data_IF_573135228012
#
_entry.id   IF_573135228012
#
_cell.length_a   1.000
_cell.length_b   1.000
_cell.length_c   1.000
_cell.angle_alpha   90.00
_cell.angle_beta   90.00
_cell.angle_gamma   90.00
#
_symmetry.space_group_name_H-M   'P 1'
#
loop_
_entity.id
_entity.type
_entity.pdbx_description
1 polymer ?
#
# COMPACT_ATOMS: atom_id res chain seq x y z
N UNK A 1 30.58 -13.24 10.98
CA UNK A 1 29.08 -12.67 11.09
C UNK A 1 28.68 -12.05 12.26
N UNK A 2 27.95 -11.35 12.56
CA UNK A 2 27.62 -10.84 13.27
C UNK A 2 25.90 -10.30 13.53
N UNK A 3 25.75 -9.75 14.58
CA UNK A 3 24.50 -9.27 14.85
C UNK A 3 23.79 -8.59 13.44
N UNK A 4 24.92 -7.80 12.68
CA UNK A 4 24.65 -7.12 11.17
C UNK A 4 23.55 -8.12 10.13
N UNK A 5 23.91 -8.88 10.08
CA UNK A 5 23.38 -9.96 9.20
C UNK A 5 22.11 -10.38 10.17
N UNK A 6 22.02 -10.70 11.32
CA UNK A 6 20.75 -10.66 11.74
C UNK A 6 19.50 -10.22 11.82
N UNK A 7 20.10 -8.66 12.17
CA UNK A 7 19.42 -7.26 11.61
C UNK A 7 18.73 -7.10 10.47
N UNK A 8 19.53 -7.47 9.23
CA UNK A 8 18.92 -7.48 7.61
C UNK A 8 18.06 -8.77 7.86
N UNK A 9 18.02 -9.63 8.25
CA UNK A 9 17.02 -10.88 8.29
C UNK A 9 16.12 -10.40 8.94
N UNK A 10 16.06 -9.63 10.10
CA UNK A 10 14.83 -9.44 10.93
C UNK A 10 14.04 -8.19 10.13
N UNK A 11 14.94 -7.09 9.22
CA UNK A 11 14.09 -6.44 8.79
C UNK A 11 13.52 -6.48 7.12
N UNK A 12 13.47 -8.00 6.90
CA UNK A 12 13.03 -8.26 5.58
C UNK A 12 11.53 -9.13 6.06
N UNK A 13 11.31 -9.12 7.28
CA UNK A 13 10.03 -9.70 7.90
C UNK A 13 9.38 -8.34 8.68
N UNK A 14 10.24 -7.37 8.90
CA UNK A 14 9.60 -6.37 9.62
C UNK A 14 8.39 -5.49 8.85
N UNK A 15 7.40 -5.67 9.84
CA UNK A 15 6.02 -4.80 9.42
C UNK A 15 6.69 -2.93 9.15
N UNK A 16 5.88 -2.80 7.81
CA UNK A 16 5.79 -1.17 7.48
C UNK A 16 4.76 -0.53 7.58
N UNK A 17 3.85 0.78 7.92
CA UNK A 17 3.00 1.20 6.99
C UNK A 17 3.33 2.46 6.77
N UNK A 18 2.96 2.66 5.62
CA UNK A 18 2.73 3.97 4.59
C UNK A 18 1.69 4.74 4.28
N UNK A 19 1.94 5.94 4.17
CA UNK A 19 0.34 6.71 3.81
C UNK A 19 0.91 7.02 2.68
N UNK A 20 -0.09 7.07 1.31
CA UNK A 20 0.02 7.46 -0.40
C UNK A 20 -1.03 8.10 -0.28
N UNK A 21 -0.40 9.26 -1.50
CA UNK A 21 -1.26 9.65 -2.02
C UNK A 21 -0.93 9.85 -3.57
N UNK A 22 -2.24 9.23 -4.48
CA UNK A 22 -2.14 8.64 -5.97
C UNK A 22 -2.90 10.34 -6.62
N UNK A 23 -1.95 10.40 -7.89
CA UNK A 23 -2.62 11.74 -8.46
C UNK A 23 -2.04 11.14 -9.82
N UNK A 24 -3.62 11.45 -10.85
CA UNK A 24 -3.66 11.20 -12.57
C UNK A 24 -4.89 10.97 -12.46
N UNK A 25 -5.15 9.79 -13.35
CA UNK A 25 -6.38 9.22 -13.38
C UNK A 25 -6.67 7.88 -12.95
N UNK A 26 -6.98 8.57 -11.35
CA UNK A 26 -6.79 7.20 -10.30
C UNK A 26 -8.57 6.92 -9.86
N UNK A 27 -9.47 7.92 -9.78
CA UNK A 27 -10.60 7.61 -9.71
C UNK A 27 -11.36 6.95 -10.61
N UNK A 28 -12.31 5.99 -11.17
CA UNK A 28 -13.34 5.91 -11.43
C UNK A 28 -12.47 4.63 -12.49
N UNK A 29 -11.26 3.89 -12.01
CA UNK A 29 -11.06 3.08 -13.08
C UNK A 29 -10.82 1.98 -12.07
N UNK A 30 -11.01 1.60 -11.27
CA UNK A 30 -11.04 0.51 -10.35
C UNK A 30 -10.01 0.47 -9.35
N UNK A 31 -8.90 1.95 -9.08
CA UNK A 31 -7.99 1.53 -8.44
C UNK A 31 -8.13 1.10 -7.11
N UNK A 32 -9.27 1.61 -6.27
CA UNK A 32 -9.90 0.77 -5.02
C UNK A 32 -10.17 -0.58 -5.36
N UNK A 33 -10.85 -0.93 -5.86
CA UNK A 33 -10.73 -2.21 -6.21
C UNK A 33 -9.60 -3.20 -6.70
N UNK A 34 -8.94 -2.80 -7.18
CA UNK A 34 -7.39 -2.98 -7.85
C UNK A 34 -6.99 -3.15 -6.04
N UNK A 35 -6.21 -2.51 -5.58
CA UNK A 35 -5.93 -1.91 -4.12
C UNK A 35 -6.47 -3.05 -3.26
N UNK A 36 -7.94 -3.28 -2.88
CA UNK A 36 -8.27 -4.16 -1.99
C UNK A 36 -7.59 -5.70 -2.18
N UNK A 37 -8.18 -5.84 -3.49
CA UNK A 37 -7.58 -7.59 -4.09
C UNK A 37 -6.52 -7.39 -3.78
N UNK A 38 -5.88 -7.04 -4.01
CA UNK A 38 -4.14 -6.84 -4.29
C UNK A 38 -3.76 -7.01 -2.50
N UNK A 39 -4.46 -6.18 -1.86
CA UNK A 39 -4.07 -6.37 -0.07
C UNK A 39 -4.60 -7.92 0.33
N UNK A 40 -5.56 -8.32 0.00
CA UNK A 40 -6.17 -9.10 0.32
C UNK A 40 -4.89 -10.19 0.19
N UNK A 41 -4.61 -10.43 -1.13
CA UNK A 41 -4.01 -11.90 -1.65
C UNK A 41 -2.95 -11.50 -1.48
N UNK A 42 -1.93 -10.33 -0.97
CA UNK A 42 -0.75 -10.47 -0.29
C UNK A 42 -0.78 -10.54 1.31
N UNK A 43 -1.53 -10.06 1.69
CA UNK A 43 -1.92 -9.97 3.31
C UNK A 43 -1.73 -8.69 4.17
N UNK A 44 -1.62 -7.96 3.14
CA UNK A 44 -1.03 -6.69 3.35
C UNK A 44 -2.81 -5.83 4.41
N UNK A 45 -2.69 -4.91 4.81
CA UNK A 45 -3.61 -4.18 5.64
C UNK A 45 -3.77 -2.79 5.58
N UNK A 46 -4.82 -2.42 5.70
CA UNK A 46 -4.58 -0.66 5.54
C UNK A 46 -6.08 -0.30 4.96
N UNK A 47 -6.01 0.62 4.26
CA UNK A 47 -7.54 1.27 3.64
C UNK A 47 -7.09 2.45 2.20
N UNK A 48 -8.50 2.27 1.53
CA UNK A 48 -8.29 2.99 0.57
C UNK A 48 -9.21 3.99 -0.13
N UNK A 49 -8.95 4.93 0.06
CA UNK A 49 -9.87 6.39 0.08
C UNK A 49 -9.91 7.21 -1.29
N UNK A 50 -11.17 7.15 -2.16
CA UNK A 50 -11.48 8.69 -3.17
C UNK A 50 -11.40 9.79 -2.57
N UNK A 51 -10.32 10.39 -3.08
CA UNK A 51 -10.38 12.59 -2.27
C UNK A 51 -11.33 13.42 -3.09
N UNK A 52 -11.46 14.21 -2.22
CA UNK A 52 -12.29 15.20 -3.32
C UNK A 52 -11.71 16.11 -4.39
N UNK A 53 -10.51 16.33 -4.37
CA UNK A 53 -9.60 16.77 -5.56
C UNK A 53 -9.36 15.33 -6.75
N UNK A 54 -10.12 14.53 -6.84
CA UNK A 54 -9.96 13.21 -7.52
C UNK A 54 -8.48 12.34 -7.06
N UNK A 55 -7.54 12.72 -6.31
CA UNK A 55 -6.14 11.66 -6.43
C UNK A 55 -7.31 10.86 -5.11
N UNK A 56 -6.50 10.04 -4.92
CA UNK A 56 -6.87 9.16 -4.30
C UNK A 56 -5.67 8.50 -2.92
N UNK A 57 -6.12 8.38 -1.36
CA UNK A 57 -5.65 8.56 -0.67
C UNK A 57 -5.58 6.75 0.04
N UNK A 58 -4.09 6.05 0.26
CA UNK A 58 -4.30 4.62 0.71
C UNK A 58 -2.83 4.40 2.33
N UNK A 59 -3.46 4.13 2.84
CA UNK A 59 -2.50 3.58 4.17
C UNK A 59 -2.28 2.53 3.61
N UNK A 60 -1.31 1.72 4.02
CA UNK A 60 -0.86 0.10 3.51
C UNK A 60 0.02 -0.12 4.47
N UNK A 61 -0.10 -1.19 5.35
CA UNK A 61 0.78 -2.09 6.23
C UNK A 61 1.05 -3.27 5.95
N UNK A 62 2.48 -3.45 5.93
CA UNK A 62 2.44 -5.19 6.05
C UNK A 62 4.36 -4.86 5.93
N UNK A 63 5.09 -6.35 5.21
CA UNK A 63 6.06 -6.10 4.76
C UNK A 63 6.74 -5.53 3.62
N UNK A 64 7.73 -5.29 3.60
CA UNK A 64 8.81 -4.57 1.94
C UNK A 64 7.97 -5.45 0.99
N UNK A 65 8.21 -7.16 0.84
CA UNK A 65 7.73 -7.04 0.02
C UNK A 65 5.97 -7.51 -0.34
N UNK A 66 5.28 -7.19 0.67
CA UNK A 66 4.10 -7.40 0.59
C UNK A 66 3.43 -5.87 -0.13
N UNK A 67 4.04 -5.05 0.43
CA UNK A 67 3.23 -3.72 0.14
C UNK A 67 3.88 -3.75 -1.35
N UNK A 68 4.99 -3.61 -2.05
CA UNK A 68 5.98 -3.85 -2.90
C UNK A 68 4.74 -4.47 -4.09
N UNK A 69 4.14 -5.94 -3.83
CA UNK A 69 3.48 -6.68 -4.30
C UNK A 69 1.98 -6.01 -4.21
N UNK A 70 1.89 -5.01 -3.82
CA UNK A 70 0.18 -4.36 -3.83
C UNK A 70 0.29 -2.94 -4.74
N UNK A 71 1.37 -2.76 -4.57
CA UNK A 71 1.91 -1.18 -5.43
C UNK A 71 1.90 -2.17 -6.81
N UNK A 72 2.93 -2.92 -6.91
CA UNK A 72 2.56 -3.44 -8.39
C UNK A 72 1.37 -4.05 -9.37
N UNK A 73 0.42 -4.43 -8.18
CA UNK A 73 -0.60 -5.25 -8.67
C UNK A 73 -1.55 -3.68 -9.04
N UNK A 74 -1.38 -2.76 -8.62
CA UNK A 74 -2.32 -1.18 -8.91
C UNK A 74 -1.33 -0.49 -10.20
N UNK A 75 -0.11 -0.53 -10.36
CA UNK A 75 0.59 0.72 -12.05
C UNK A 75 0.81 -0.96 -12.98
N UNK A 76 0.06 -2.31 -12.31
CA UNK A 76 0.01 -3.39 -13.37
C UNK A 76 -1.29 -3.25 -14.22
N UNK A 77 -2.31 -2.71 -13.64
CA UNK A 77 -3.67 -2.08 -14.22
C UNK A 77 -3.37 -0.48 -15.26
N UNK A 78 -3.67 -1.29 -16.43
CA UNK A 78 -3.95 -0.72 -17.60
C UNK A 78 -4.67 0.49 -17.49
N UNK A 79 -5.76 0.74 -16.93
CA UNK A 79 -6.58 1.54 -16.68
C UNK A 79 -6.48 2.70 -15.92
N UNK A 80 -5.36 2.66 -14.69
CA UNK A 80 -4.99 3.11 -13.88
C UNK A 80 -3.75 4.01 -14.76
N UNK A 81 -3.39 5.35 -14.48
CA UNK A 81 -2.67 6.17 -14.95
C UNK A 81 -2.61 6.87 -13.23
N UNK A 82 -0.81 6.69 -12.73
CA UNK A 82 -0.59 7.62 -11.90
C UNK A 82 0.57 8.83 -12.61
N UNK A 83 0.26 9.88 -12.57
CA UNK A 83 1.46 10.91 -12.30
C UNK A 83 1.88 11.45 -11.12
N UNK A 84 1.81 11.15 -10.29
CA UNK A 84 2.73 11.74 -8.88
C UNK A 84 1.93 10.87 -7.97
N UNK A 85 3.10 10.66 -7.01
CA UNK A 85 2.40 9.79 -5.61
C UNK A 85 3.18 10.69 -4.44
N UNK A 86 2.69 10.96 -3.78
CA UNK A 86 3.12 11.53 -2.61
C UNK A 86 3.30 10.39 -1.37
N UNK A 87 4.47 10.27 -0.56
CA UNK A 87 4.46 8.95 0.77
C UNK A 87 4.94 9.43 1.59
N UNK A 88 4.41 9.14 2.79
CA UNK A 88 5.37 9.18 4.11
C UNK A 88 5.29 8.15 4.99
N UNK A 89 6.49 7.53 5.88
CA UNK A 89 6.43 6.28 6.43
C UNK A 89 5.27 6.69 7.95
N UNK A 90 4.63 5.68 8.51
CA UNK A 90 3.76 5.87 9.81
C UNK A 90 4.19 4.97 10.83
N UNK A 91 3.38 4.92 12.06
CA UNK A 91 3.61 3.82 12.72
C UNK A 91 3.06 2.90 12.45
N UNK A 92 3.65 1.56 12.57
CA UNK A 92 2.90 0.02 12.71
C UNK A 92 1.91 -0.02 13.39
N UNK A 93 0.60 -0.26 13.41
CA UNK A 93 -0.71 -0.63 13.74
C UNK A 93 -0.29 -2.05 14.88
N UNK A 94 -0.24 -2.38 15.77
CA UNK A 94 -0.37 -3.92 16.10
C UNK A 94 -2.15 -3.98 15.98
N UNK A 95 -2.15 -5.64 15.82
CA UNK A 95 -2.20 -6.34 15.31
C UNK A 95 -4.49 -5.54 14.38
N UNK A 96 -3.34 -5.15 13.37
CA UNK A 96 -4.43 -4.62 12.75
C UNK A 96 -4.44 -5.70 11.65
N UNK A 97 -5.74 -5.60 11.38
CA UNK A 97 -6.63 -6.93 10.05
C UNK A 97 -7.20 -6.20 9.27
N UNK A 98 -7.28 -6.77 7.86
CA UNK A 98 -8.22 -6.60 7.00
C UNK A 98 -7.77 -5.36 6.08
N UNK A 99 -8.13 -4.68 5.08
CA UNK A 99 -7.99 -4.13 4.18
C UNK A 99 -9.05 -3.63 3.69
N UNK A 100 -9.76 -2.35 3.89
CA UNK A 100 -10.87 -1.30 3.89
C UNK A 100 -10.78 -0.36 2.73
N UNK A 101 -11.92 -0.78 2.21
CA UNK A 101 -12.41 0.26 1.15
C UNK A 101 -13.16 1.44 1.37
N UNK A 102 -12.52 2.38 1.71
CA UNK A 102 -13.18 4.02 2.63
C UNK A 102 -14.32 4.66 1.28
N UNK A 103 -15.56 4.61 1.11
CA UNK A 103 -16.12 5.28 0.75
C UNK A 103 -16.91 7.38 1.18
#
# INVERSE_FOLDING_TARGET
MGAGQADIVLKKWKKQRNYYRFYGEVQAVGFRFTAAAAAEEYGATGWVRNEADESVSMELQGTEKQIRSVLGAIEGNSYIRIDRVESKPLAVIKNKRGFEVKF
#
